data_IF_845652338459
#
_entry.id   IF_845652338459
#
_cell.length_a   1.000
_cell.length_b   1.000
_cell.length_c   1.000
_cell.angle_alpha   90.00
_cell.angle_beta   90.00
_cell.angle_gamma   90.00
#
_symmetry.space_group_name_H-M   'P 1'
#
loop_
_entity.id
_entity.type
_entity.pdbx_description
1 polymer ?
#
# COMPACT_ATOMS: atom_id res chain seq x y z
N UNK A 1 56.26 -30.98 2.08
CA UNK A 1 54.71 -31.48 1.33
C UNK A 1 53.53 -31.15 1.78
N UNK A 2 52.76 -30.35 0.75
CA UNK A 2 51.39 -30.03 0.97
C UNK A 2 50.68 -31.04 0.08
N UNK A 3 49.35 -31.44 0.11
CA UNK A 3 48.38 -30.27 -0.52
C UNK A 3 47.32 -29.96 0.30
N UNK A 4 46.78 -29.14 0.87
CA UNK A 4 45.56 -28.31 0.66
C UNK A 4 44.27 -29.03 0.03
N UNK A 5 43.27 -28.99 1.00
CA UNK A 5 41.98 -29.70 0.58
C UNK A 5 40.42 -28.44 0.71
N UNK A 6 40.54 -27.99 -0.25
CA UNK A 6 39.43 -26.72 -0.43
C UNK A 6 38.12 -27.58 -0.23
N UNK A 7 37.48 -27.38 0.93
CA UNK A 7 35.69 -28.14 1.14
C UNK A 7 35.10 -26.61 -0.07
N UNK A 8 35.19 -27.20 -1.11
CA UNK A 8 33.91 -26.52 -1.95
C UNK A 8 32.90 -26.60 -1.85
N UNK A 9 31.75 -25.92 -1.30
CA UNK A 9 30.64 -25.78 -1.17
C UNK A 9 29.31 -25.74 -1.92
N UNK A 10 28.98 -26.95 -2.83
CA UNK A 10 27.96 -27.07 -3.45
C UNK A 10 27.06 -26.48 -3.42
N UNK A 11 27.08 -25.30 -4.34
CA UNK A 11 25.94 -24.80 -4.45
C UNK A 11 24.48 -24.85 -5.30
N UNK A 12 23.55 -26.05 -4.91
CA UNK A 12 22.81 -26.41 -5.49
C UNK A 12 21.76 -24.79 -5.76
N UNK A 13 21.68 -24.73 -7.33
CA UNK A 13 21.06 -23.94 -7.99
C UNK A 13 19.44 -24.15 -8.20
N UNK A 14 19.03 -24.13 -7.51
CA UNK A 14 17.48 -24.09 -7.87
C UNK A 14 17.35 -22.86 -8.66
N UNK A 15 16.81 -23.96 -9.76
CA UNK A 15 16.08 -23.23 -10.96
C UNK A 15 14.90 -22.73 -11.11
N UNK A 16 14.17 -21.64 -10.38
CA UNK A 16 13.12 -20.97 -10.68
C UNK A 16 13.15 -20.67 -12.37
N UNK A 17 12.50 -21.15 -13.04
CA UNK A 17 11.91 -21.44 -14.24
C UNK A 17 10.49 -21.32 -14.44
N UNK A 18 9.89 -20.08 -13.90
CA UNK A 18 8.46 -20.43 -14.18
C UNK A 18 8.22 -18.80 -14.30
N UNK A 19 7.60 -17.95 -15.62
CA UNK A 19 7.54 -16.93 -15.76
C UNK A 19 5.66 -16.60 -15.49
N UNK A 20 5.94 -15.73 -14.55
CA UNK A 20 5.07 -14.91 -14.27
C UNK A 20 4.79 -13.44 -14.95
N UNK A 21 4.78 -13.45 -16.58
CA UNK A 21 5.30 -12.14 -17.35
C UNK A 21 3.99 -11.33 -16.63
N UNK A 22 4.78 -10.39 -15.64
CA UNK A 22 3.78 -8.83 -15.67
C UNK A 22 4.27 -7.51 -16.37
N UNK A 23 3.44 -7.44 -17.18
CA UNK A 23 3.67 -6.34 -18.17
C UNK A 23 3.99 -5.34 -17.37
N UNK A 24 5.26 -5.22 -17.07
CA UNK A 24 6.29 -4.13 -16.07
C UNK A 24 6.48 -2.93 -17.18
N UNK A 25 5.44 -1.99 -16.82
CA UNK A 25 6.05 -0.39 -18.13
C UNK A 25 7.04 -0.21 -17.34
N UNK A 26 7.64 0.09 -18.07
CA UNK A 26 9.45 0.46 -17.93
C UNK A 26 9.19 1.86 -16.52
N UNK A 27 10.08 1.15 -15.25
CA UNK A 27 9.67 1.53 -14.47
C UNK A 27 10.89 2.99 -14.32
N UNK A 28 10.04 4.04 -14.25
CA UNK A 28 10.44 5.54 -14.46
C UNK A 28 11.98 5.33 -14.05
N UNK A 29 12.91 5.48 -15.04
CA UNK A 29 14.65 5.79 -14.62
C UNK A 29 14.50 7.09 -13.78
N UNK A 30 14.60 6.41 -12.51
CA UNK A 30 14.58 7.91 -11.35
C UNK A 30 16.34 7.91 -11.62
N UNK A 31 16.55 9.26 -12.38
CA UNK A 31 17.72 9.70 -12.62
C UNK A 31 18.52 10.25 -10.87
N UNK A 32 19.70 10.11 -10.69
CA UNK A 32 20.10 10.76 -9.52
C UNK A 32 20.06 12.06 -9.33
N UNK A 33 20.07 12.20 -8.13
CA UNK A 33 19.82 14.29 -7.57
C UNK A 33 20.90 14.33 -8.09
N UNK A 34 20.80 15.72 -8.41
CA UNK A 34 22.55 16.57 -8.63
C UNK A 34 22.80 16.81 -7.22
N UNK A 35 23.98 16.33 -6.90
CA UNK A 35 24.69 16.12 -5.27
C UNK A 35 24.88 14.83 -4.97
N UNK A 36 23.37 13.68 -5.01
CA UNK A 36 23.21 12.51 -4.47
C UNK A 36 24.13 11.33 -4.95
N UNK A 37 25.04 11.08 -3.85
CA UNK A 37 26.41 9.96 -3.75
C UNK A 37 25.54 8.74 -4.11
N UNK A 38 26.22 7.40 -4.66
CA UNK A 38 26.10 6.60 -4.96
C UNK A 38 24.95 5.58 -3.58
N UNK A 39 25.78 5.97 -2.71
CA UNK A 39 24.99 5.40 -1.24
C UNK A 39 23.44 5.89 -1.40
N UNK A 40 23.51 6.97 -1.22
CA UNK A 40 22.00 7.98 -1.05
C UNK A 40 21.35 7.74 -2.25
N UNK A 41 21.63 7.53 -3.07
CA UNK A 41 21.14 7.17 -4.39
C UNK A 41 19.80 5.46 -4.26
N UNK A 42 21.24 4.37 -3.69
CA UNK A 42 20.46 3.03 -3.73
C UNK A 42 19.19 3.05 -2.23
N UNK A 43 19.80 3.62 -0.88
CA UNK A 43 18.99 3.80 -0.33
C UNK A 43 17.55 4.36 -0.22
N UNK A 44 17.55 5.59 -1.76
CA UNK A 44 16.22 6.14 -2.15
C UNK A 44 15.52 4.99 -2.80
N UNK A 45 15.97 4.49 -3.94
CA UNK A 45 15.59 3.38 -4.72
C UNK A 45 15.44 2.22 -4.07
N UNK A 46 15.99 1.80 -2.73
CA UNK A 46 15.42 0.98 -2.11
C UNK A 46 14.25 1.20 -1.09
N UNK A 47 14.05 2.28 -0.32
CA UNK A 47 12.92 3.10 0.09
C UNK A 47 12.10 2.74 -0.76
N UNK A 48 11.97 3.69 -2.35
CA UNK A 48 10.77 3.53 -3.66
C UNK A 48 10.15 2.40 -3.90
N UNK A 49 11.07 0.93 -3.62
CA UNK A 49 10.56 -0.25 -4.06
C UNK A 49 10.04 -1.06 -2.47
N UNK A 50 10.28 -0.29 -0.97
CA UNK A 50 9.47 -0.71 -0.14
C UNK A 50 8.23 -0.49 -0.12
N UNK A 51 8.46 0.98 -0.45
CA UNK A 51 7.23 1.31 -0.50
C UNK A 51 6.02 0.75 -1.61
N UNK A 52 6.65 0.64 -2.80
CA UNK A 52 5.71 0.09 -3.77
C UNK A 52 4.73 -1.52 -3.52
N UNK A 53 6.18 -2.15 -2.47
CA UNK A 53 5.61 -2.92 -1.99
C UNK A 53 4.66 -3.14 -0.70
N UNK A 54 4.79 -2.07 -0.18
CA UNK A 54 4.19 -1.68 0.94
C UNK A 54 2.44 -1.02 0.34
N UNK A 55 2.77 -0.35 -0.47
CA UNK A 55 1.41 -0.35 -1.29
C UNK A 55 0.25 -1.14 -1.79
N UNK A 56 1.17 -2.13 -2.34
CA UNK A 56 0.34 -3.30 -2.96
C UNK A 56 -0.58 -4.31 -2.05
N UNK A 57 0.61 -4.10 -0.98
CA UNK A 57 -0.10 -5.16 0.14
C UNK A 57 -0.48 -4.75 1.08
N UNK A 58 -1.38 -3.70 0.95
CA UNK A 58 -1.67 -2.33 1.90
C UNK A 58 -2.43 -3.25 3.15
N UNK A 59 -3.62 -4.05 2.27
CA UNK A 59 -4.48 -4.59 3.55
C UNK A 59 -3.72 -5.87 3.50
N UNK A 60 -2.94 -6.77 3.48
CA UNK A 60 -2.38 -7.51 4.11
C UNK A 60 -1.55 -7.56 5.17
N UNK A 61 -1.06 -5.80 5.48
CA UNK A 61 -0.27 -5.60 6.41
C UNK A 61 -1.02 -4.85 7.28
N UNK A 62 -2.12 -4.52 6.93
CA UNK A 62 -3.39 -3.81 8.09
C UNK A 62 -3.81 -5.18 8.94
N UNK A 63 -4.15 -6.18 7.85
CA UNK A 63 -4.37 -7.32 8.75
C UNK A 63 -3.83 -8.41 9.61
N UNK A 64 -2.45 -8.44 9.26
CA UNK A 64 -1.36 -8.70 10.05
C UNK A 64 -1.06 -7.56 11.29
N UNK A 65 -1.55 -6.58 10.97
CA UNK A 65 -1.10 -5.65 12.26
C UNK A 65 -2.15 -5.83 13.52
N UNK A 66 -3.44 -5.62 12.80
CA UNK A 66 -4.76 -5.92 13.78
C UNK A 66 -4.12 -7.18 14.36
N UNK A 67 -4.19 -8.57 14.15
CA UNK A 67 -3.95 -9.88 14.47
C UNK A 67 -2.89 -9.34 15.61
N UNK A 68 -1.73 -8.94 15.57
CA UNK A 68 -0.71 -8.79 16.33
C UNK A 68 -1.18 -7.72 17.73
N UNK A 69 -1.61 -6.84 17.07
CA UNK A 69 -2.77 -6.07 18.38
C UNK A 69 -3.66 -6.55 19.04
N UNK A 70 -4.32 -7.31 18.51
CA UNK A 70 -5.66 -8.18 19.15
C UNK A 70 -4.98 -9.62 19.66
N UNK A 71 -3.75 -10.06 19.79
CA UNK A 71 -2.78 -10.89 20.36
C UNK A 71 -2.12 -10.18 21.29
N UNK A 72 -1.96 -9.13 21.81
CA UNK A 72 -1.78 -8.12 22.73
C UNK A 72 -3.02 -7.67 23.47
N UNK A 73 -4.14 -7.81 23.45
CA UNK A 73 -5.47 -6.87 24.15
C UNK A 73 -5.44 -5.34 23.09
N UNK A 74 -4.94 -4.98 22.25
CA UNK A 74 -4.81 -3.62 21.75
C UNK A 74 -5.53 -3.36 20.84
N UNK A 75 -6.47 -2.45 20.71
CA UNK A 75 -7.23 -2.09 19.14
C UNK A 75 -5.98 -1.05 18.53
N UNK A 76 -6.43 -1.86 17.33
CA UNK A 76 -5.64 -1.20 16.66
C UNK A 76 -6.40 -0.05 15.38
N UNK A 77 -5.89 1.54 15.93
CA UNK A 77 -6.50 2.20 14.84
C UNK A 77 -6.35 2.84 13.80
N UNK A 78 -6.37 2.62 12.92
CA UNK A 78 -5.82 2.61 11.55
C UNK A 78 -6.35 4.62 11.59
N UNK A 79 -5.41 5.50 10.80
CA UNK A 79 -5.58 6.44 10.44
C UNK A 79 -6.43 6.39 9.20
N UNK A 80 -7.54 6.74 9.61
CA UNK A 80 -9.02 7.05 8.08
C UNK A 80 -7.95 8.47 7.17
N UNK A 81 -8.12 7.85 5.87
CA UNK A 81 -7.53 9.02 4.86
C UNK A 81 -8.92 10.09 5.18
N UNK A 82 -8.55 11.21 4.46
CA UNK A 82 -9.24 12.71 4.75
C UNK A 82 -10.41 12.11 3.89
N UNK A 83 -11.17 11.06 2.72
CA UNK A 83 -12.44 11.43 2.17
C UNK A 83 -13.04 9.99 2.90
N UNK A 84 -12.33 9.31 4.02
CA UNK A 84 -12.91 8.06 5.00
C UNK A 84 -13.31 9.33 6.27
N UNK A 85 -12.61 10.31 6.35
CA UNK A 85 -13.08 10.81 7.43
C UNK A 85 -13.95 11.63 7.18
N UNK A 86 -14.02 12.50 6.16
CA UNK A 86 -15.09 13.19 5.67
C UNK A 86 -16.38 12.17 5.62
N UNK A 87 -16.80 10.97 5.09
CA UNK A 87 -17.23 10.04 4.48
C UNK A 87 -17.96 9.39 6.35
N UNK A 88 -17.49 9.42 7.50
CA UNK A 88 -17.96 9.14 8.19
C UNK A 88 -18.60 10.25 9.43
N UNK A 89 -17.84 11.16 9.21
CA UNK A 89 -18.77 12.64 9.28
C UNK A 89 -20.09 13.08 8.84
N UNK A 90 -20.79 12.50 7.47
CA UNK A 90 -21.38 12.51 6.29
C UNK A 90 -22.25 11.17 6.75
N UNK A 91 -21.66 10.52 7.59
CA UNK A 91 -22.74 9.25 8.47
C UNK A 91 -23.12 9.88 9.39
N UNK A 92 -22.05 10.66 10.35
CA UNK A 92 -22.80 11.24 11.38
C UNK A 92 -24.03 12.07 11.47
N UNK A 93 -23.71 13.32 10.46
CA UNK A 93 -24.61 13.98 10.11
C UNK A 93 -25.87 13.47 10.01
N UNK A 94 -25.70 12.39 9.11
CA UNK A 94 -27.34 11.66 9.31
C UNK A 94 -27.69 10.97 10.24
N UNK A 95 -27.00 10.79 11.09
CA UNK A 95 -27.62 10.17 12.30
C UNK A 95 -28.04 11.49 13.34
N UNK A 96 -27.57 12.33 13.39
CA UNK A 96 -27.93 13.61 14.15
C UNK A 96 -29.02 13.71 13.53
N UNK A 97 -29.34 14.47 12.06
CA UNK A 97 -30.38 14.72 11.07
C UNK A 97 -30.79 13.35 9.96
N UNK A 98 -31.95 12.93 10.64
CA UNK A 98 -32.25 11.79 9.22
C UNK A 98 -32.99 12.46 7.98
N UNK A 99 -33.21 13.83 8.13
CA UNK A 99 -34.11 14.90 7.61
C UNK A 99 -33.41 14.39 6.18
N UNK A 100 -31.94 14.82 6.38
CA UNK A 100 -31.20 15.31 5.39
C UNK A 100 -30.49 13.60 4.32
N UNK A 101 -31.49 12.46 4.66
CA UNK A 101 -30.90 11.35 3.98
C UNK A 101 -31.75 11.86 2.74
N UNK A 102 -33.17 12.38 2.69
CA UNK A 102 -34.04 12.64 1.98
C UNK A 102 -34.02 13.47 1.25
N UNK A 103 -33.04 14.27 1.36
CA UNK A 103 -32.18 15.78 0.30
C UNK A 103 -31.72 15.27 -0.52
N UNK A 104 -30.75 14.02 0.12
CA UNK A 104 -29.74 13.50 -1.09
C UNK A 104 -29.65 12.43 -1.28
N UNK A 105 -31.23 11.55 -1.57
CA UNK A 105 -32.01 10.49 -2.29
C UNK A 105 -32.69 10.90 -2.79
N UNK A 106 -33.23 12.19 -3.21
CA UNK A 106 -33.87 12.72 -4.15
C UNK A 106 -33.19 12.94 -5.72
N UNK A 107 -34.12 11.57 -6.70
CA UNK A 107 -33.35 12.03 -7.92
C UNK A 107 -33.49 13.53 -8.19
N UNK A 108 -32.39 13.74 -8.88
CA UNK A 108 -31.89 15.24 -9.16
C UNK A 108 -33.64 15.36 -10.55
N UNK A 109 -34.18 15.30 -10.24
CA UNK A 109 -35.62 14.98 -11.63
C UNK A 109 -36.53 15.79 -11.36
N UNK A 110 -36.96 16.89 -10.01
CA UNK A 110 -37.84 16.85 -9.65
C UNK A 110 -37.60 19.08 -10.22
N UNK A 111 -36.47 19.21 -10.42
CA UNK A 111 -36.29 20.69 -10.15
C UNK A 111 -36.25 21.05 -11.93
N UNK A 112 -36.58 20.45 -12.98
CA UNK A 112 -36.72 21.04 -14.35
C UNK A 112 -38.33 20.73 -14.40
N UNK A 113 -39.66 20.34 -13.68
CA UNK A 113 -40.54 20.68 -13.90
C UNK A 113 -41.72 21.70 -13.08
N UNK A 114 -41.03 22.63 -13.24
CA UNK A 114 -41.94 24.23 -13.21
C UNK A 114 -41.21 25.30 -13.10
N UNK A 115 -41.08 24.73 -14.60
CA UNK A 115 -40.78 26.17 -15.73
C UNK A 115 -42.08 26.43 -16.55
#
# INVERSE_FOLDING_TARGET
MAPTAAAKAAATKVHLDESTAVDEAPAPKLKPKKGETIQQLKNRLRNEAEREVLNTHKDEVVTITQAKYDAHGLEYIRRLTEEEKAAKQIEEYFKQFPELRDHFNTPLVVALAQQ
#
